data_IF_326310716925
#
_entry.id   IF_326310716925
#
_cell.length_a   1.000
_cell.length_b   1.000
_cell.length_c   1.000
_cell.angle_alpha   90.00
_cell.angle_beta   90.00
_cell.angle_gamma   90.00
#
_symmetry.space_group_name_H-M   'P 1'
#
loop_
_entity.id
_entity.type
_entity.pdbx_description
1 polymer ?
#
# COMPACT_ATOMS: atom_id res chain seq x y z
N UNK A 1 13.25 8.60 -21.20
CA UNK A 1 12.37 6.88 -20.90
C UNK A 1 10.87 7.84 -20.46
N UNK A 2 9.47 7.35 -20.93
CA UNK A 2 8.74 7.89 -19.92
C UNK A 2 8.48 6.87 -19.06
N UNK A 3 7.50 8.67 -18.00
CA UNK A 3 7.66 8.01 -16.23
C UNK A 3 6.85 7.17 -16.00
N UNK A 4 7.70 5.93 -15.27
CA UNK A 4 6.78 4.63 -15.06
C UNK A 4 5.54 4.90 -14.05
N UNK A 5 4.78 5.70 -13.75
CA UNK A 5 4.13 6.23 -13.14
C UNK A 5 3.30 7.48 -13.14
N UNK A 6 2.56 8.31 -13.14
CA UNK A 6 2.06 9.58 -12.78
C UNK A 6 1.57 9.94 -11.62
N UNK A 7 2.01 11.17 -11.44
CA UNK A 7 1.81 11.67 -9.96
C UNK A 7 1.05 13.00 -9.51
N UNK A 8 -0.02 12.90 -8.85
CA UNK A 8 -0.38 13.80 -8.61
C UNK A 8 -0.91 14.09 -6.97
N UNK A 9 -1.15 15.36 -6.68
CA UNK A 9 -1.89 15.82 -5.00
C UNK A 9 -3.02 16.43 -5.32
N UNK A 10 -4.17 15.64 -4.43
CA UNK A 10 -5.47 16.26 -4.60
C UNK A 10 -5.93 16.00 -3.36
N UNK A 11 -6.61 16.64 -2.75
CA UNK A 11 -7.22 16.82 -1.36
C UNK A 11 -6.27 16.43 -0.29
N UNK A 12 -5.23 16.76 -0.23
CA UNK A 12 -4.10 15.67 0.69
C UNK A 12 -3.81 14.66 0.35
N UNK A 13 -3.98 14.31 -0.80
CA UNK A 13 -4.27 12.81 -1.09
C UNK A 13 -3.08 12.56 -2.49
N UNK A 14 -1.79 11.91 -2.27
CA UNK A 14 -0.65 12.28 -3.11
C UNK A 14 -1.34 10.42 -4.10
N UNK A 15 -1.57 10.66 -5.46
CA UNK A 15 -1.76 9.18 -6.45
C UNK A 15 -0.42 9.05 -6.91
N UNK A 16 -0.22 8.08 -7.17
CA UNK A 16 0.60 7.74 -7.66
C UNK A 16 0.26 6.36 -8.44
N UNK A 17 0.24 6.43 -10.09
CA UNK A 17 -0.37 5.96 -11.04
C UNK A 17 0.24 5.31 -12.13
N UNK A 18 0.36 3.99 -12.39
CA UNK A 18 1.51 3.67 -12.88
C UNK A 18 0.93 3.54 -14.17
N UNK A 19 1.87 3.90 -15.31
CA UNK A 19 1.73 4.17 -16.63
C UNK A 19 2.44 3.49 -17.76
N UNK A 20 2.01 2.09 -18.16
CA UNK A 20 2.42 1.34 -19.16
C UNK A 20 1.38 0.71 -19.51
N UNK A 21 0.41 1.46 -20.02
CA UNK A 21 -1.13 0.64 -20.43
C UNK A 21 -0.26 -0.47 -21.67
N UNK A 22 -1.38 -1.66 -22.17
CA UNK A 22 -2.48 -1.91 -21.12
C UNK A 22 -2.04 -2.82 -19.76
N UNK A 23 -0.51 -3.19 -19.87
CA UNK A 23 -0.66 -4.23 -18.84
C UNK A 23 0.22 -3.79 -18.12
N UNK A 24 0.57 -2.25 -17.67
CA UNK A 24 1.20 -2.03 -16.39
C UNK A 24 2.17 -2.26 -16.00
N UNK A 25 2.97 -2.61 -16.36
CA UNK A 25 4.48 -3.47 -16.47
C UNK A 25 5.35 -2.40 -15.21
N UNK A 26 5.52 -2.93 -14.25
CA UNK A 26 6.11 -2.21 -13.34
C UNK A 26 7.71 -1.92 -13.71
N UNK A 27 8.65 -1.33 -14.60
CA UNK A 27 9.99 -1.30 -15.16
C UNK A 27 10.69 -0.85 -13.84
N UNK A 28 12.27 -1.74 -14.03
CA UNK A 28 13.10 -1.64 -13.03
C UNK A 28 13.43 -0.54 -12.32
N UNK A 29 13.38 0.71 -13.15
CA UNK A 29 13.19 2.30 -12.65
C UNK A 29 12.02 2.73 -12.22
N UNK A 30 10.98 1.99 -12.01
CA UNK A 30 10.16 2.35 -10.88
C UNK A 30 9.92 2.40 -9.80
N UNK A 31 10.46 1.39 -9.08
CA UNK A 31 11.24 1.47 -7.68
C UNK A 31 12.51 2.48 -7.58
N UNK A 32 13.12 2.48 -8.32
CA UNK A 32 14.42 3.88 -8.39
C UNK A 32 13.71 5.43 -8.06
N UNK A 33 12.79 5.19 -8.85
CA UNK A 33 11.65 6.48 -8.80
C UNK A 33 10.55 6.86 -7.69
N UNK A 34 10.08 5.72 -7.24
CA UNK A 34 9.28 5.25 -5.69
C UNK A 34 10.68 5.75 -4.84
N UNK A 35 11.79 5.06 -4.50
CA UNK A 35 13.09 5.50 -3.42
C UNK A 35 13.30 6.86 -2.93
N UNK A 36 13.38 7.97 -4.52
CA UNK A 36 13.59 9.22 -4.62
C UNK A 36 12.39 10.14 -4.02
N UNK A 37 11.22 9.68 -4.46
CA UNK A 37 10.16 10.42 -4.32
C UNK A 37 9.38 10.32 -2.75
N UNK A 38 9.15 9.12 -2.34
CA UNK A 38 8.29 8.82 -1.13
C UNK A 38 8.84 9.43 0.16
N UNK A 39 10.18 9.83 0.38
CA UNK A 39 10.45 10.51 1.04
C UNK A 39 10.19 11.62 1.36
N UNK A 40 9.87 12.86 0.37
CA UNK A 40 9.69 13.91 0.32
C UNK A 40 7.86 13.70 0.23
N UNK A 41 7.46 12.99 0.30
CA UNK A 41 5.81 12.46 0.41
C UNK A 41 5.45 12.55 1.54
N UNK A 42 6.25 11.03 2.26
CA UNK A 42 6.10 11.28 3.68
C UNK A 42 6.11 12.15 4.52
N UNK A 43 7.19 13.09 4.24
CA UNK A 43 7.79 14.51 5.24
C UNK A 43 6.97 15.47 4.87
N UNK A 44 5.85 15.64 3.69
CA UNK A 44 5.15 16.80 3.21
C UNK A 44 4.21 16.74 4.32
N UNK A 45 3.83 17.43 5.28
CA UNK A 45 2.46 17.94 5.75
C UNK A 45 1.11 17.88 5.25
N UNK A 46 1.12 18.55 4.14
CA UNK A 46 0.23 18.32 3.41
C UNK A 46 -0.26 17.34 2.42
N UNK A 47 0.20 16.00 2.56
CA UNK A 47 0.11 15.01 2.18
C UNK A 47 -0.62 13.91 3.20
N UNK A 48 -1.59 13.52 3.58
CA UNK A 48 -2.32 13.20 4.31
C UNK A 48 -2.59 11.86 3.97
N UNK A 49 -2.51 11.28 2.69
CA UNK A 49 -2.79 9.80 2.40
C UNK A 49 -2.06 9.66 1.20
N UNK A 50 -1.50 8.43 0.91
CA UNK A 50 -1.56 8.09 -0.75
C UNK A 50 -2.39 6.59 -1.31
N UNK A 51 -2.48 6.98 -2.50
CA UNK A 51 -2.93 5.96 -3.24
C UNK A 51 -2.26 5.37 -4.56
N UNK A 52 -1.93 4.21 -4.62
CA UNK A 52 -1.40 3.57 -5.40
C UNK A 52 -2.29 2.77 -6.42
N UNK A 53 -2.65 2.86 -7.78
CA UNK A 53 -3.25 3.01 -8.79
C UNK A 53 -2.79 2.55 -10.14
N UNK A 54 -3.37 2.74 -10.89
CA UNK A 54 -2.78 2.56 -12.88
C UNK A 54 -3.60 3.18 -13.65
N UNK A 55 -2.59 3.85 -14.90
CA UNK A 55 -3.62 4.65 -15.65
C UNK A 55 -4.45 3.75 -16.67
N UNK A 56 -5.43 3.96 -17.21
CA UNK A 56 -7.13 3.06 -18.07
C UNK A 56 -8.07 2.53 -16.39
N UNK A 57 -8.10 1.53 -17.19
CA UNK A 57 -9.20 0.69 -16.55
C UNK A 57 -8.72 -0.77 -16.87
N UNK A 58 -7.94 -1.32 -17.59
CA UNK A 58 -7.88 -2.50 -17.76
C UNK A 58 -6.74 -3.74 -16.94
N UNK A 59 -5.88 -3.18 -16.57
CA UNK A 59 -5.09 -3.67 -15.71
C UNK A 59 -4.50 -2.34 -14.59
N UNK A 60 -4.88 -3.10 -12.65
CA UNK A 60 -3.29 -2.53 -11.98
C UNK A 60 -1.87 -2.71 -12.38
N UNK A 61 -1.41 -3.61 -12.89
CA UNK A 61 -0.42 -4.20 -12.94
C UNK A 61 -0.02 -5.81 -13.25
N UNK A 62 0.13 -5.79 -14.59
CA UNK A 62 0.82 -7.53 -14.37
C UNK A 62 2.33 -8.01 -14.11
N UNK A 63 2.90 -7.07 -13.18
CA UNK A 63 3.80 -7.25 -12.18
C UNK A 63 5.03 -6.58 -13.21
N UNK A 64 6.36 -6.80 -12.68
CA UNK A 64 7.48 -6.37 -12.92
C UNK A 64 8.02 -6.74 -14.31
N UNK A 65 8.52 -5.78 -14.88
CA UNK A 65 9.29 -6.29 -16.41
C UNK A 65 10.53 -7.28 -16.32
N UNK A 66 10.16 -8.31 -16.34
CA UNK A 66 11.16 -9.56 -16.49
C UNK A 66 12.44 -9.43 -17.40
N UNK A 67 12.07 -8.67 -18.42
CA UNK A 67 13.10 -8.26 -19.59
C UNK A 67 14.38 -7.60 -18.78
N UNK A 68 14.06 -6.92 -18.12
CA UNK A 68 14.46 -5.48 -17.32
C UNK A 68 15.80 -5.84 -16.11
N UNK A 69 15.54 -7.29 -15.44
CA UNK A 69 16.05 -7.78 -14.72
C UNK A 69 17.26 -7.87 -14.88
N UNK A 70 17.92 -8.63 -15.42
CA UNK A 70 19.14 -8.70 -15.80
C UNK A 70 19.78 -7.99 -15.73
N UNK A 71 20.05 -6.46 -16.15
CA UNK A 71 20.33 -5.02 -16.29
C UNK A 71 20.56 -4.25 -14.78
N UNK A 72 18.64 -4.07 -14.42
CA UNK A 72 18.91 -4.12 -13.14
C UNK A 72 19.98 -4.80 -12.20
N UNK A 73 19.94 -5.89 -12.15
CA UNK A 73 20.27 -6.54 -11.11
C UNK A 73 22.69 -5.86 -11.58
N UNK A 74 23.00 -5.77 -13.05
CA UNK A 74 23.85 -5.43 -12.80
C UNK A 74 23.98 -3.90 -13.02
N UNK A 75 23.49 -3.11 -12.37
CA UNK A 75 23.24 -1.61 -12.11
C UNK A 75 23.56 -1.94 -10.66
N UNK A 76 22.37 -3.01 -9.86
CA UNK A 76 22.34 -2.49 -8.66
C UNK A 76 23.82 -3.48 -8.02
N UNK A 77 24.77 -4.05 -8.69
CA UNK A 77 25.97 -4.66 -8.33
C UNK A 77 25.76 -6.32 -8.16
N UNK A 78 24.59 -6.32 -7.64
CA UNK A 78 24.16 -8.09 -7.22
C UNK A 78 22.55 -8.05 -7.43
N UNK A 79 22.33 -9.64 -7.12
CA UNK A 79 20.80 -9.80 -7.02
C UNK A 79 20.58 -9.70 -5.85
N UNK A 80 20.92 -9.25 -4.64
CA UNK A 80 20.81 -9.35 -3.38
C UNK A 80 20.63 -7.70 -3.11
N UNK A 81 21.30 -6.73 -3.78
CA UNK A 81 21.41 -5.55 -3.63
C UNK A 81 19.67 -5.01 -4.35
N UNK A 82 19.95 -5.27 -5.50
CA UNK A 82 18.77 -5.18 -6.46
C UNK A 82 16.99 -5.84 -5.88
N UNK A 83 17.09 -6.64 -4.96
CA UNK A 83 15.88 -7.00 -4.24
C UNK A 83 15.64 -6.24 -3.00
N UNK A 84 16.89 -5.92 -2.42
CA UNK A 84 16.97 -5.67 -0.95
C UNK A 84 16.68 -3.84 -1.46
N UNK A 85 16.66 -3.18 -2.80
CA UNK A 85 16.20 -1.95 -2.75
C UNK A 85 14.35 -2.33 -2.90
N UNK A 86 14.36 -3.08 -3.45
CA UNK A 86 12.72 -3.28 -3.45
C UNK A 86 11.91 -3.52 -1.51
N UNK A 87 12.42 -4.07 -0.96
CA UNK A 87 12.28 -4.62 0.34
C UNK A 87 12.27 -2.95 0.96
N UNK A 88 13.15 -2.05 0.65
CA UNK A 88 13.50 -0.67 1.20
C UNK A 88 12.15 0.23 0.87
N UNK A 89 12.01 0.27 0.41
CA UNK A 89 10.55 0.91 -1.11
C UNK A 89 9.76 0.11 -0.45
N UNK A 90 9.06 -1.01 -0.21
CA UNK A 90 7.89 -1.19 0.41
C UNK A 90 7.80 -0.79 1.76
N UNK A 91 8.88 -1.25 2.27
CA UNK A 91 9.05 -0.81 3.48
C UNK A 91 8.38 0.50 4.30
N UNK A 92 9.16 1.82 3.63
CA UNK A 92 8.88 2.62 3.13
C UNK A 92 7.26 2.81 3.42
N UNK A 93 6.66 2.54 2.53
CA UNK A 93 5.36 2.75 2.07
C UNK A 93 4.79 1.80 3.31
N UNK A 94 5.11 0.69 3.82
CA UNK A 94 4.03 0.05 5.31
C UNK A 94 4.36 0.60 6.36
N UNK A 95 5.54 1.12 6.18
CA UNK A 95 6.12 2.03 8.10
C UNK A 95 6.55 3.73 7.95
N UNK A 96 5.80 4.19 6.91
CA UNK A 96 5.74 5.36 6.67
C UNK A 96 5.10 6.69 7.74
N UNK A 97 3.88 5.94 7.90
CA UNK A 97 3.19 6.62 8.91
C UNK A 97 2.20 7.59 8.75
N UNK A 98 2.05 7.54 6.81
CA UNK A 98 0.85 7.86 6.27
C UNK A 98 -0.06 6.65 5.50
N UNK A 99 -1.43 7.21 5.67
CA UNK A 99 -1.89 5.73 4.89
C UNK A 99 -1.87 5.97 3.75
N UNK A 100 -1.78 4.17 3.28
CA UNK A 100 -1.67 4.07 1.80
C UNK A 100 -2.54 3.04 1.48
N UNK A 101 -3.26 3.30 0.29
CA UNK A 101 -4.31 2.73 -0.47
C UNK A 101 -3.85 2.11 -1.62
N UNK A 102 -4.39 0.81 -1.93
CA UNK A 102 -4.13 0.33 -3.49
C UNK A 102 -5.43 -0.33 -3.91
N UNK A 103 -5.77 0.08 -5.03
CA UNK A 103 -6.71 -0.66 -5.87
C UNK A 103 -6.45 -1.93 -6.63
N UNK A 104 -7.25 -2.51 -6.66
CA UNK A 104 -7.45 -3.96 -7.87
C UNK A 104 -8.06 -4.26 -8.67
N UNK A 105 -7.80 -4.39 -9.75
CA UNK A 105 -8.30 -3.99 -11.21
C UNK A 105 -7.57 -5.60 -12.09
N UNK A 106 -8.35 -5.79 -13.23
CA UNK A 106 -7.69 -6.44 -14.44
C UNK A 106 -6.05 -7.78 -13.57
N UNK A 107 -5.20 -7.39 -14.33
CA UNK A 107 -4.32 -8.26 -13.66
C UNK A 107 -3.88 -7.51 -12.11
N UNK A 108 -3.43 -7.96 -11.19
CA UNK A 108 -2.97 -7.73 -10.18
C UNK A 108 -1.96 -8.89 -9.68
N UNK A 109 -0.49 -9.07 -10.43
CA UNK A 109 0.08 -10.31 -10.59
C UNK A 109 1.39 -9.92 -10.13
N UNK A 110 2.28 -10.80 -9.31
CA UNK A 110 3.63 -11.02 -8.84
C UNK A 110 3.73 -9.61 -7.99
N UNK A 111 4.86 -8.44 -8.34
CA UNK A 111 4.71 -7.05 -8.33
C UNK A 111 3.70 -6.23 -7.50
N UNK A 112 2.73 -6.36 -8.79
CA UNK A 112 1.49 -5.67 -8.99
C UNK A 112 0.61 -6.17 -7.16
N UNK A 113 0.89 -7.50 -7.36
CA UNK A 113 0.66 -7.69 -5.92
C UNK A 113 0.75 -7.11 -4.68
N UNK A 114 2.41 -7.67 -4.73
CA UNK A 114 3.39 -7.03 -3.51
C UNK A 114 3.38 -5.96 -3.04
N UNK A 115 3.53 -4.72 -4.11
CA UNK A 115 3.54 -3.57 -3.75
C UNK A 115 2.31 -2.69 -2.48
N UNK A 116 0.68 -3.44 -3.64
CA UNK A 116 -0.32 -3.55 -2.20
C UNK A 116 -0.46 -3.96 -1.36
N UNK A 117 0.67 -5.22 -0.78
CA UNK A 117 0.32 -6.16 0.54
C UNK A 117 1.37 -5.13 1.05
N UNK A 118 2.21 -3.96 1.13
CA UNK A 118 2.85 -2.48 1.80
C UNK A 118 1.64 -2.03 2.04
N UNK A 119 0.34 -1.66 1.42
CA UNK A 119 -0.38 -0.67 1.59
C UNK A 119 -1.28 -0.95 2.63
N UNK A 120 -1.76 0.18 3.62
CA UNK A 120 -2.41 -0.55 5.02
C UNK A 120 -4.26 -0.83 4.20
N UNK A 121 -4.27 -0.13 3.27
CA UNK A 121 -5.89 -0.56 2.31
C UNK A 121 -5.48 -1.26 1.05
N UNK A 122 -6.90 -1.94 0.65
CA UNK A 122 -6.83 -2.39 -0.29
C UNK A 122 -8.56 -2.22 -0.90
N UNK A 123 -8.55 -1.95 -2.02
CA UNK A 123 -9.79 -1.85 -2.52
C UNK A 123 -10.35 -2.46 -3.73
N UNK A 124 -11.14 -3.89 -4.11
CA UNK A 124 -11.16 -4.05 -5.71
C UNK A 124 -11.96 -4.22 -6.31
N UNK A 125 -11.83 -4.27 -7.85
CA UNK A 125 -13.48 -4.16 -8.36
C UNK A 125 -14.02 -5.56 -8.32
N UNK A 126 -15.18 -5.43 -8.72
CA UNK A 126 -16.35 -6.21 -8.46
C UNK A 126 -16.04 -7.29 -9.85
N UNK A 127 -15.74 -7.13 -11.03
CA UNK A 127 -15.79 -6.90 -12.06
C UNK A 127 -14.08 -7.16 -12.25
N UNK A 128 -13.55 -8.67 -13.24
CA UNK A 128 -12.49 -9.01 -14.13
C UNK A 128 -11.15 -8.62 -13.28
N UNK A 129 -10.97 -8.71 -11.64
CA UNK A 129 -9.58 -8.68 -10.88
C UNK A 129 -9.50 -10.20 -11.08
N UNK A 130 -7.93 -9.78 -11.55
CA UNK A 130 -6.87 -11.34 -11.32
C UNK A 130 -5.87 -10.85 -10.28
N UNK A 131 -5.82 -11.36 -9.04
CA UNK A 131 -4.93 -11.27 -8.07
C UNK A 131 -4.48 -12.35 -7.66
N UNK A 132 -3.18 -12.48 -7.66
CA UNK A 132 -1.87 -13.46 -7.70
C UNK A 132 -0.73 -13.46 -7.52
N UNK A 133 0.10 -14.29 -7.04
CA UNK A 133 1.62 -13.93 -7.05
C UNK A 133 1.92 -15.60 -7.78
N UNK A 134 2.22 -15.48 -9.21
CA UNK A 134 2.16 -16.79 -10.17
C UNK A 134 3.47 -16.91 -10.31
N UNK A 135 4.20 -16.49 -9.30
CA UNK A 135 5.97 -16.97 -9.62
C UNK A 135 6.20 -18.46 -9.71
N UNK A 136 5.96 -19.16 -9.59
CA UNK A 136 6.17 -20.69 -9.68
C UNK A 136 5.70 -21.27 -10.56
N UNK A 137 4.92 -20.69 -11.71
CA UNK A 137 4.78 -20.59 -13.25
C UNK A 137 5.95 -20.18 -13.84
N UNK A 138 6.88 -19.89 -13.30
CA UNK A 138 7.92 -19.26 -13.62
C UNK A 138 9.47 -20.08 -13.06
N UNK A 139 9.39 -20.95 -12.36
CA UNK A 139 10.06 -21.49 -11.72
C UNK A 139 11.07 -20.84 -10.17
N UNK A 140 10.07 -19.88 -9.81
CA UNK A 140 10.37 -18.50 -9.44
C UNK A 140 9.81 -18.18 -7.66
N UNK A 141 10.09 -17.49 -6.99
CA UNK A 141 9.44 -17.18 -5.78
C UNK A 141 8.53 -15.81 -5.92
N UNK A 142 7.86 -15.32 -5.19
CA UNK A 142 7.66 -13.78 -4.74
C UNK A 142 9.12 -13.11 -4.15
N UNK A 143 9.83 -12.27 -4.61
CA UNK A 143 10.77 -11.60 -4.51
C UNK A 143 11.08 -9.25 -3.77
N UNK A 144 9.76 -9.23 -3.91
CA UNK A 144 9.46 -7.97 -3.09
C UNK A 144 8.46 -7.99 -1.63
N UNK A 145 8.94 -9.27 -1.19
CA UNK A 145 8.33 -9.68 -0.05
C UNK A 145 6.60 -10.18 0.11
N UNK A 146 6.31 -10.98 -0.96
CA UNK A 146 4.84 -11.30 -1.44
C UNK A 146 4.90 -12.72 -0.27
N UNK A 147 5.49 -13.46 0.02
CA UNK A 147 5.75 -14.83 0.40
C UNK A 147 5.86 -14.43 2.41
N UNK A 148 5.95 -13.14 2.67
CA UNK A 148 6.21 -12.73 4.19
C UNK A 148 4.85 -11.92 4.21
N UNK A 149 4.32 -11.14 3.47
CA UNK A 149 3.31 -10.17 3.93
C UNK A 149 2.00 -11.14 3.84
N UNK A 150 1.91 -11.54 2.41
CA UNK A 150 0.13 -12.33 1.74
C UNK A 150 0.19 -12.96 3.37
N UNK A 151 1.09 -13.87 3.79
CA UNK A 151 0.57 -14.86 5.09
C UNK A 151 -0.29 -13.86 5.99
N UNK A 152 0.67 -12.98 6.64
CA UNK A 152 0.15 -12.05 7.55
C UNK A 152 -1.40 -11.54 7.03
N UNK A 153 -1.45 -11.04 5.92
CA UNK A 153 -3.37 -10.66 5.77
C UNK A 153 -4.16 -11.50 5.54
N UNK A 154 -3.82 -12.75 4.72
CA UNK A 154 -4.98 -13.70 4.30
C UNK A 154 -4.71 -15.09 5.45
N UNK A 155 -3.63 -15.09 5.87
CA UNK A 155 -3.36 -16.92 6.90
C UNK A 155 -2.95 -17.27 5.91
N UNK A 156 -2.11 -18.22 6.38
CA UNK A 156 -1.08 -19.53 6.42
C UNK A 156 -1.27 -20.41 4.69
N UNK A 157 -2.79 -20.71 5.28
CA UNK A 157 -3.74 -21.46 4.02
C UNK A 157 -3.64 -20.67 3.10
N UNK A 158 -4.21 -19.92 2.96
CA UNK A 158 -4.45 -19.26 1.41
C UNK A 158 -3.50 -18.39 0.74
N UNK A 159 -2.11 -18.26 1.88
CA UNK A 159 -1.08 -17.62 1.27
C UNK A 159 -0.33 -18.78 0.04
N UNK A 160 -0.16 -20.51 1.09
CA UNK A 160 -0.14 -21.36 0.05
C UNK A 160 -0.41 -22.10 -1.03
N UNK A 161 -1.97 -21.78 -1.00
CA UNK A 161 -2.86 -22.56 -1.85
C UNK A 161 -2.61 -21.21 -2.93
N UNK A 162 -2.08 -19.72 -2.94
CA UNK A 162 -2.50 -18.79 -3.86
C UNK A 162 -0.62 -19.04 -4.50
N UNK A 163 0.00 -19.27 -3.52
CA UNK A 163 1.13 -18.61 -4.33
C UNK A 163 1.95 -20.21 -4.64
N UNK A 164 1.96 -21.81 -3.96
CA UNK A 164 2.79 -22.77 -4.58
C UNK A 164 1.64 -23.26 -6.16
N UNK A 165 0.11 -22.72 -5.84
CA UNK A 165 -0.74 -23.25 -6.83
C UNK A 165 -0.67 -22.17 -7.88
N UNK A 166 0.80 -20.98 -7.70
CA UNK A 166 -0.36 -19.80 -8.49
C UNK A 166 -1.59 -19.66 -8.77
N UNK A 167 -2.46 -19.62 -7.99
CA UNK A 167 -3.84 -19.18 -7.88
C UNK A 167 -4.08 -17.93 -8.21
N UNK A 168 -5.25 -17.42 -9.12
CA UNK A 168 -5.81 -15.75 -9.15
C UNK A 168 -7.02 -16.58 -8.88
N UNK A 169 -7.11 -15.65 -7.89
CA UNK A 169 -8.57 -15.10 -7.06
C UNK A 169 -9.31 -13.99 -7.88
N UNK A 170 -9.98 -13.58 -7.83
CA UNK A 170 -10.94 -12.30 -8.19
C UNK A 170 -11.38 -11.35 -7.19
N UNK A 171 -12.17 -10.55 -7.28
CA UNK A 171 -12.00 -9.38 -5.94
C UNK A 171 -12.78 -10.13 -5.05
N UNK A 172 -14.00 -10.53 -5.40
CA UNK A 172 -15.21 -11.19 -4.36
C UNK A 172 -14.39 -11.94 -3.01
N UNK A 173 -13.43 -13.16 -3.84
CA UNK A 173 -12.35 -13.85 -3.46
C UNK A 173 -11.67 -13.44 -2.63
N UNK A 174 -10.70 -12.49 -2.96
CA UNK A 174 -10.24 -11.44 -1.98
C UNK A 174 -10.80 -10.47 -0.86
N UNK A 175 -12.32 -10.24 -0.65
CA UNK A 175 -12.91 -9.73 0.33
C UNK A 175 -13.00 -10.67 1.62
N UNK A 176 -13.70 -11.94 0.97
CA UNK A 176 -13.65 -13.07 1.58
C UNK A 176 -12.73 -13.95 2.43
N UNK A 177 -11.44 -13.46 2.51
CA UNK A 177 -10.55 -13.97 2.77
C UNK A 177 -9.67 -12.65 3.69
N UNK A 178 -10.38 -11.77 3.35
CA UNK A 178 -9.21 -10.16 3.80
C UNK A 178 -8.29 -9.79 3.69
N UNK A 179 -8.09 -10.57 1.85
CA UNK A 179 -6.99 -9.38 1.64
C UNK A 179 -7.06 -8.23 1.04
N UNK A 180 -8.65 -7.81 0.55
CA UNK A 180 -9.22 -6.41 0.41
C UNK A 180 -10.47 -6.25 1.73
N UNK A 181 -10.27 -4.67 2.25
CA UNK A 181 -11.45 -4.68 3.00
C UNK A 181 -12.71 -4.33 2.15
N UNK A 182 -12.64 -3.53 1.03
CA UNK A 182 -14.01 -3.24 -0.04
C UNK A 182 -13.85 -3.49 -1.54
N UNK A 183 -15.14 -3.83 -1.94
CA UNK A 183 -15.36 -4.49 -3.41
C UNK A 183 -16.27 -3.35 -4.00
N UNK A 184 -16.22 -2.66 -5.14
CA UNK A 184 -16.77 -1.75 -5.70
C UNK A 184 -17.13 -2.18 -7.54
N UNK A 185 -18.02 -1.39 -8.08
CA UNK A 185 -17.94 -1.15 -9.62
C UNK A 185 -16.57 -0.74 -10.07
N UNK A 186 -16.06 -1.54 -10.82
CA UNK A 186 -14.90 -0.93 -11.59
C UNK A 186 -14.59 0.41 -11.98
N UNK A 187 -15.95 0.75 -12.37
CA UNK A 187 -15.87 2.64 -12.82
C UNK A 187 -16.22 3.41 -11.69
N UNK A 188 -15.92 3.12 -10.46
CA UNK A 188 -16.09 3.56 -9.40
C UNK A 188 -14.82 3.12 -8.38
N UNK A 189 -14.17 2.31 -8.75
CA UNK A 189 -12.99 2.39 -8.08
C UNK A 189 -12.01 3.46 -7.49
N UNK A 190 -11.39 3.44 -8.58
CA UNK A 190 -10.61 4.93 -8.77
C UNK A 190 -11.27 6.38 -7.53
N UNK A 191 -12.32 6.53 -7.89
CA UNK A 191 -12.95 7.41 -7.23
C UNK A 191 -13.20 7.23 -6.09
N UNK A 192 -13.64 5.88 -5.39
CA UNK A 192 -13.60 5.43 -4.19
C UNK A 192 -12.63 5.29 -3.75
N UNK A 193 -11.46 4.88 -4.18
CA UNK A 193 -10.03 5.12 -3.67
C UNK A 193 -9.27 6.70 -2.80
N UNK A 194 -9.75 7.57 -3.89
CA UNK A 194 -9.96 8.65 -3.41
C UNK A 194 -10.51 9.02 -2.68
N UNK A 195 -12.05 8.86 -2.66
CA UNK A 195 -12.39 9.41 -1.45
C UNK A 195 -12.34 8.51 0.15
N UNK A 196 -11.72 7.58 -0.37
CA UNK A 196 -11.20 7.04 1.18
C UNK A 196 -9.87 7.64 1.57
N UNK A 197 -9.04 7.88 0.67
CA UNK A 197 -8.01 8.70 1.21
C UNK A 197 -8.49 10.31 1.67
N UNK A 198 -9.15 10.58 1.21
CA UNK A 198 -9.71 12.15 1.61
C UNK A 198 -10.39 11.49 3.36
N UNK A 199 -11.25 10.91 3.13
CA UNK A 199 -11.89 10.45 4.56
C UNK A 199 -10.61 10.56 5.55
N UNK A 200 -8.94 9.74 4.94
CA UNK A 200 -8.09 9.51 6.25
C UNK A 200 -7.78 10.91 6.30
N UNK A 201 -7.38 11.60 5.72
CA UNK A 201 -6.96 13.15 5.38
C UNK A 201 -7.35 14.08 6.19
N UNK A 202 -8.76 13.80 6.66
CA UNK A 202 -9.45 14.38 7.66
C UNK A 202 -9.13 13.75 9.41
N UNK A 203 -8.15 12.88 9.28
CA UNK A 203 -8.05 12.78 10.95
C UNK A 203 -6.70 12.97 11.09
N UNK A 204 -6.78 13.10 12.86
CA UNK A 204 -5.59 13.67 13.46
C UNK A 204 -4.19 13.39 12.90
N UNK A 205 -3.38 13.93 12.34
CA UNK A 205 -2.23 12.50 11.68
C UNK A 205 -1.34 12.55 12.38
N UNK A 206 -0.84 12.80 13.33
CA UNK A 206 -0.08 12.04 14.70
C UNK A 206 -0.52 11.21 15.14
N UNK A 207 -1.67 11.10 15.51
CA UNK A 207 -2.72 9.65 15.81
C UNK A 207 -2.94 8.37 15.07
N UNK A 208 -3.02 9.52 13.63
CA UNK A 208 -3.31 8.31 12.72
C UNK A 208 -1.25 7.65 12.47
N UNK A 209 -0.78 8.57 12.28
CA UNK A 209 0.99 8.06 12.59
C UNK A 209 0.92 7.01 13.55
N UNK A 210 0.72 7.16 14.79
CA UNK A 210 0.53 6.28 15.97
C UNK A 210 -0.29 5.00 15.56
N UNK A 211 -0.66 5.14 15.12
CA UNK A 211 -2.09 3.90 15.16
C UNK A 211 -1.38 3.35 14.24
N UNK A 212 -0.50 3.62 13.17
CA UNK A 212 -0.11 2.93 11.67
C UNK A 212 0.82 1.92 12.62
N UNK A 213 1.96 2.77 13.23
CA UNK A 213 3.03 2.27 13.99
C UNK A 213 2.78 0.87 14.86
N UNK A 214 1.54 0.87 15.88
CA UNK A 214 1.39 0.21 16.29
C UNK A 214 1.14 -0.81 15.93
N UNK A 215 -0.05 -0.70 15.13
CA UNK A 215 -1.01 -2.05 14.46
C UNK A 215 0.15 -2.86 13.73
N UNK A 216 0.87 -2.70 12.69
CA UNK A 216 1.92 -2.84 11.47
C UNK A 216 3.14 -3.28 12.51
N UNK A 217 3.43 -2.56 13.41
CA UNK A 217 4.83 -2.60 14.28
C UNK A 217 4.24 -3.96 15.23
N UNK A 218 2.97 -4.50 15.63
CA UNK A 218 2.90 -5.50 16.28
C UNK A 218 2.74 -7.05 15.51
N UNK A 219 2.89 -7.16 14.47
CA UNK A 219 2.82 -8.18 13.84
C UNK A 219 4.10 -9.24 14.09
N UNK A 220 5.66 -8.63 14.72
CA UNK A 220 6.88 -9.44 15.02
C UNK A 220 7.10 -8.81 16.43
N UNK A 221 5.90 -8.50 17.27
CA UNK A 221 6.15 -8.27 18.74
C UNK A 221 5.47 -9.02 19.73
N UNK A 222 5.71 -9.46 20.85
CA UNK A 222 5.14 -10.07 21.62
C UNK A 222 3.73 -8.75 21.88
N UNK A 223 2.60 -9.75 22.79
CA UNK A 223 1.48 -8.38 23.27
C UNK A 223 2.31 -7.59 24.35
N UNK A 224 3.03 -7.97 25.40
CA UNK A 224 3.86 -6.68 26.30
C UNK A 224 4.39 -5.50 25.47
N UNK A 225 5.45 -6.02 24.30
CA UNK A 225 5.76 -5.15 23.68
C UNK A 225 4.79 -4.14 22.57
N UNK A 226 3.95 -4.45 22.34
CA UNK A 226 2.76 -3.91 21.67
C UNK A 226 1.77 -2.96 22.67
N UNK A 227 1.86 -3.54 23.91
CA UNK A 227 1.06 -2.89 24.87
C UNK A 227 2.36 -1.38 25.51
N UNK A 228 3.38 -1.85 25.38
CA UNK A 228 4.14 -0.72 25.52
C UNK A 228 4.52 0.51 24.06
N UNK A 229 4.13 -0.24 22.79
CA UNK A 229 4.16 0.70 21.69
C UNK A 229 2.53 1.89 21.80
N UNK A 230 2.00 0.97 22.46
CA UNK A 230 0.30 1.86 22.42
C UNK A 230 0.52 2.84 23.33
N UNK A 231 1.01 2.47 24.84
CA UNK A 231 1.50 3.70 25.79
C UNK A 231 2.10 4.72 25.18
N UNK A 232 3.49 4.14 24.20
CA UNK A 232 3.68 5.69 23.87
C UNK A 232 3.16 6.09 22.72
N UNK A 233 2.43 5.58 22.01
CA UNK A 233 1.38 6.54 21.06
C UNK A 233 0.46 7.18 21.72
N UNK A 234 -0.12 6.75 22.88
CA UNK A 234 -1.18 7.51 23.92
C UNK A 234 -0.21 8.55 24.22
N UNK A 235 0.54 8.57 24.89
CA UNK A 235 1.82 9.55 25.18
C UNK A 235 1.82 10.67 24.53
N UNK A 236 2.29 10.23 23.04
CA UNK A 236 2.99 11.27 22.21
C UNK A 236 1.44 11.73 21.39
N UNK A 237 0.14 11.30 21.54
CA UNK A 237 -1.02 12.55 21.04
C UNK A 237 -1.72 13.47 22.11
N UNK A 238 -1.35 12.13 23.50
CA UNK A 238 -1.80 13.23 24.76
C UNK A 238 -1.68 14.86 24.95
N UNK A 239 -2.82 15.85 24.82
CA UNK A 239 -2.41 17.25 25.07
C UNK A 239 -2.34 17.98 23.99
N UNK A 240 -2.46 17.53 22.85
CA UNK A 240 -1.66 17.91 21.53
C UNK A 240 -3.07 18.83 20.96
N UNK A 241 -2.83 19.87 19.91
CA UNK A 241 -3.90 20.92 19.83
C UNK A 241 -5.31 19.86 19.15
N UNK A 242 -5.16 18.57 18.30
CA UNK A 242 -5.92 17.76 18.24
C UNK A 242 -6.82 16.64 18.80
N UNK A 243 -6.03 16.54 19.72
CA UNK A 243 -6.60 15.94 20.78
C UNK A 243 -7.58 16.73 21.81
N UNK A 244 -7.25 18.09 22.29
CA UNK A 244 -7.75 19.12 22.40
C UNK A 244 -9.06 19.78 21.40
N UNK A 245 -8.79 19.81 20.36
CA UNK A 245 -9.95 19.91 19.31
C UNK A 245 -11.10 18.73 19.54
N UNK A 246 -10.80 17.75 19.53
CA UNK A 246 -11.20 16.20 19.73
C UNK A 246 -12.35 16.08 21.11
N UNK A 247 -11.40 16.47 22.00
CA UNK A 247 -12.28 16.80 23.24
C UNK A 247 -13.34 17.44 23.13
N UNK A 248 -12.81 18.92 22.56
CA UNK A 248 -14.20 20.19 23.09
C UNK A 248 -14.82 19.80 21.92
N UNK A 249 -15.01 18.86 20.79
CA UNK A 249 -15.76 18.81 19.67
C UNK A 249 -16.86 17.65 19.98
N UNK A 250 -16.44 16.68 20.61
CA UNK A 250 -17.04 15.94 21.54
C UNK A 250 -18.44 16.34 22.56
N UNK A 251 -17.30 17.22 23.49
CA UNK A 251 -18.42 18.15 24.54
C UNK A 251 -19.28 18.60 23.84
N UNK A 252 -19.07 19.75 23.10
CA UNK A 252 -19.29 20.33 22.42
C UNK A 252 -20.76 19.84 21.52
N UNK A 253 -20.71 18.39 21.22
CA UNK A 253 -21.58 17.94 20.02
C UNK A 253 -21.52 18.14 18.49
N UNK A 254 -20.57 18.96 18.02
CA UNK A 254 -19.89 19.18 16.95
C UNK A 254 -19.32 18.06 16.24
N UNK A 255 -18.86 18.22 14.92
CA UNK A 255 -17.74 17.72 14.09
C UNK A 255 -16.00 18.26 14.82
N UNK A 256 -15.22 17.46 14.76
CA UNK A 256 -13.72 17.78 15.07
C UNK A 256 -13.21 18.73 13.79
N UNK A 257 -12.47 19.59 14.28
CA UNK A 257 -11.39 19.91 12.49
C UNK A 257 -9.69 19.96 13.12
N UNK A 258 -9.27 18.71 12.67
CA UNK A 258 -7.90 18.32 12.92
C UNK A 258 -7.21 18.99 11.75
N UNK A 259 -5.37 19.21 12.16
CA UNK A 259 -4.61 19.68 11.49
C UNK A 259 -4.60 21.13 11.11
N UNK A 260 -5.07 21.90 11.99
CA UNK A 260 -5.28 23.33 12.11
C UNK A 260 -3.73 23.99 12.26
N UNK A 261 -2.86 23.03 13.20
CA UNK A 261 -1.37 23.96 13.51
C UNK A 261 -0.92 23.58 12.65
#
# INVERSE_FOLDING_TARGET
MADPYLYSVTNNVATFSVNDAPYNLMPVHYIDRLEEQLPDVLSDPNIRAIVFTAEGLANFSAGMNLRQIPEGIKRAGSPEAFFAQRHRVLDMIENGGTPAIATFFGYCLGAGLELPLACHFRIAASEGAKIGLPEMDLGSVPAWGGSARLPRVVGRSYALDMILRARKIDGNEALRIGLVTEVVPLEQLKARAQALGEELATQPRLAVKAVLDTIVGCETKTMDESIEDEKRAVAATLGTPDSQEGMAAFLEKRKPVFNQS
#
